data_IF_935589738075
#
_entry.id   IF_935589738075
#
_cell.length_a   1.000
_cell.length_b   1.000
_cell.length_c   1.000
_cell.angle_alpha   90.00
_cell.angle_beta   90.00
_cell.angle_gamma   90.00
#
_symmetry.space_group_name_H-M   'P 1'
#
loop_
_entity.id
_entity.type
_entity.pdbx_description
1 polymer ?
#
# COMPACT_ATOMS: atom_id res chain seq x y z
N UNK A 1 -12.97 5.94 25.79
CA UNK A 1 -13.82 4.84 25.93
C UNK A 1 -15.13 5.78 26.11
N UNK A 2 -15.86 5.24 25.89
CA UNK A 2 -17.55 5.52 25.50
C UNK A 2 -18.45 4.44 26.26
N UNK A 3 -19.51 4.50 27.20
CA UNK A 3 -20.57 4.32 27.12
C UNK A 3 -21.53 3.61 26.32
N UNK A 4 -22.95 2.80 26.57
CA UNK A 4 -23.70 2.45 24.82
C UNK A 4 -24.23 3.62 24.50
N UNK A 5 -24.49 5.58 25.21
CA UNK A 5 -24.98 6.60 24.55
C UNK A 5 -23.93 7.27 24.03
N UNK A 6 -22.82 6.91 23.95
CA UNK A 6 -21.64 7.67 23.00
C UNK A 6 -20.66 8.38 24.41
N UNK A 7 -21.34 8.82 25.40
CA UNK A 7 -20.53 9.49 26.08
C UNK A 7 -19.55 9.03 26.58
N UNK A 8 -18.45 10.04 26.75
CA UNK A 8 -16.79 9.61 27.26
C UNK A 8 -17.04 9.13 29.22
N UNK A 9 -16.52 8.08 29.27
CA UNK A 9 -16.22 7.18 30.42
C UNK A 9 -15.10 7.33 31.58
N UNK A 10 -14.68 9.06 31.90
CA UNK A 10 -13.68 9.95 32.66
C UNK A 10 -12.71 8.53 33.40
N UNK A 11 -13.57 7.87 33.79
CA UNK A 11 -12.73 6.47 35.09
C UNK A 11 -11.82 5.86 33.75
N UNK A 12 -12.30 5.88 32.83
CA UNK A 12 -11.17 4.66 31.74
C UNK A 12 -9.74 5.08 31.77
N UNK A 13 -8.99 4.13 32.19
CA UNK A 13 -7.46 4.50 32.38
C UNK A 13 -7.29 5.32 33.23
N UNK A 14 -7.71 5.15 34.66
CA UNK A 14 -7.76 5.33 36.22
C UNK A 14 -8.23 4.30 37.04
N UNK A 15 -7.95 2.76 36.82
CA UNK A 15 -8.68 2.10 37.30
C UNK A 15 -6.61 1.60 38.22
N UNK A 16 -6.93 0.58 39.38
CA UNK A 16 -5.84 0.45 40.21
C UNK A 16 -4.67 -0.37 39.20
N UNK A 17 -5.09 -0.97 38.49
CA UNK A 17 -4.21 -1.97 37.36
C UNK A 17 -4.95 -1.04 36.30
N UNK A 18 -4.36 0.13 34.91
CA UNK A 18 -4.77 0.58 33.99
C UNK A 18 -5.34 0.14 32.77
N UNK A 19 -6.18 0.04 32.34
CA UNK A 19 -6.31 -0.70 30.80
C UNK A 19 -5.39 0.15 29.61
N UNK A 20 -4.95 -0.65 28.81
CA UNK A 20 -4.53 -0.59 27.93
C UNK A 20 -5.55 -0.72 26.50
N UNK A 21 -5.49 0.54 25.93
CA UNK A 21 -6.00 0.25 24.32
C UNK A 21 -5.46 -0.06 22.97
N UNK A 22 -5.67 -0.76 22.24
CA UNK A 22 -5.38 -1.32 21.15
C UNK A 22 -6.28 -0.70 19.44
N UNK A 23 -5.57 -0.68 18.47
CA UNK A 23 -6.28 -0.52 17.53
C UNK A 23 -6.12 -1.78 16.28
N UNK A 24 -6.84 -2.30 15.47
CA UNK A 24 -6.52 -3.21 14.64
C UNK A 24 -7.57 -2.74 13.17
N UNK A 25 -7.32 -3.31 12.23
CA UNK A 25 -7.69 -3.24 11.02
C UNK A 25 -8.83 -3.98 10.97
N UNK A 26 -9.91 -3.25 10.72
CA UNK A 26 -10.94 -3.77 10.68
C UNK A 26 -12.00 -4.36 8.92
N UNK A 27 -11.64 -3.83 8.10
CA UNK A 27 -11.70 -3.77 6.37
C UNK A 27 -10.91 -2.85 6.24
N UNK A 28 -10.80 -3.55 4.60
CA UNK A 28 -10.38 -3.11 4.07
C UNK A 28 -11.36 -2.53 2.80
N UNK A 29 -11.33 -1.37 2.58
CA UNK A 29 -12.43 -0.62 2.01
C UNK A 29 -12.64 -0.68 0.93
N UNK A 30 -11.18 -0.10 0.06
CA UNK A 30 -10.62 0.19 -1.14
C UNK A 30 -8.94 -0.60 -1.45
N UNK A 31 -8.72 -0.89 -2.09
CA UNK A 31 -9.49 -1.83 -3.27
C UNK A 31 -10.04 -2.94 -2.93
N UNK A 32 -11.24 -2.84 -3.46
CA UNK A 32 -12.17 -4.49 -3.01
C UNK A 32 -11.79 -5.55 -3.06
N UNK A 33 -10.56 -5.62 -3.96
CA UNK A 33 -9.68 -6.83 -4.28
C UNK A 33 -8.75 -7.28 -3.65
N UNK A 34 -8.35 -6.21 -2.82
CA UNK A 34 -6.87 -6.23 -2.02
C UNK A 34 -7.05 -6.71 -0.92
N UNK A 35 -5.83 -7.19 -0.20
CA UNK A 35 -5.39 -7.90 0.56
C UNK A 35 -5.31 -7.32 2.34
N UNK A 36 -6.16 -7.56 3.32
CA UNK A 36 -6.22 -7.05 4.33
C UNK A 36 -4.95 -7.73 5.40
N UNK A 37 -4.09 -7.46 5.38
CA UNK A 37 -3.00 -7.90 6.11
C UNK A 37 -2.90 -7.07 7.40
N UNK A 38 -2.52 -7.78 8.26
CA UNK A 38 -3.12 -7.29 9.85
C UNK A 38 -1.60 -6.71 10.09
N UNK A 39 -0.40 -6.82 9.47
CA UNK A 39 0.84 -6.49 9.78
C UNK A 39 1.45 -5.21 8.85
N UNK A 40 0.09 -4.56 8.10
CA UNK A 40 0.16 -3.40 7.74
C UNK A 40 0.15 -2.44 8.07
N UNK A 41 -0.94 -2.61 9.16
CA UNK A 41 -1.09 -1.61 10.64
C UNK A 41 0.03 -1.71 11.46
N UNK A 42 0.85 -0.84 11.70
CA UNK A 42 2.03 -0.74 13.11
C UNK A 42 1.75 0.39 13.79
N UNK A 43 2.41 0.05 15.13
CA UNK A 43 2.01 0.92 16.64
C UNK A 43 0.61 0.88 16.88
N UNK A 44 0.08 0.26 16.99
CA UNK A 44 -1.26 -0.03 17.11
C UNK A 44 -1.75 0.04 18.57
N UNK A 45 -1.05 -0.13 19.38
CA UNK A 45 -0.85 -0.12 21.39
C UNK A 45 -0.31 1.71 21.35
N UNK A 46 0.05 1.64 22.62
CA UNK A 46 0.90 2.52 23.14
C UNK A 46 0.06 4.48 22.91
N UNK A 47 -1.17 3.96 23.55
CA UNK A 47 -2.24 5.22 23.52
C UNK A 47 -2.09 5.98 25.03
N UNK A 48 -1.68 7.38 25.07
CA UNK A 48 -0.96 8.03 26.38
C UNK A 48 -3.00 8.87 26.08
N UNK A 49 -2.74 9.18 27.67
CA UNK A 49 -4.09 10.12 27.98
C UNK A 49 -3.62 11.09 27.46
N UNK A 50 -5.08 11.78 26.91
CA UNK A 50 -5.08 13.43 26.71
C UNK A 50 -5.17 14.62 27.56
N UNK A 51 -4.64 15.19 28.16
CA UNK A 51 -4.24 15.87 29.69
C UNK A 51 -5.63 17.04 29.02
N UNK A 52 -6.20 16.94 30.50
CA UNK A 52 -7.83 17.71 30.87
C UNK A 52 -8.97 17.44 29.59
N UNK A 53 -8.23 15.80 29.45
CA UNK A 53 -9.66 15.61 28.54
C UNK A 53 -9.67 13.83 29.30
N UNK A 54 -10.19 13.93 30.29
CA UNK A 54 -10.75 12.15 31.15
C UNK A 54 -11.14 11.12 30.27
N UNK A 55 -10.83 9.91 30.06
CA UNK A 55 -11.22 8.96 29.31
C UNK A 55 -10.63 9.19 27.55
N UNK A 56 -10.27 9.83 27.38
CA UNK A 56 -9.43 10.14 25.84
C UNK A 56 -8.09 10.02 25.93
N UNK A 57 -8.01 9.25 24.99
CA UNK A 57 -6.49 8.82 24.78
C UNK A 57 -5.92 9.17 23.09
N UNK A 58 -4.50 8.52 22.69
CA UNK A 58 -4.30 9.86 21.79
C UNK A 58 -2.96 8.83 21.40
N UNK A 59 -2.97 8.21 20.20
CA UNK A 59 -1.56 7.84 19.65
C UNK A 59 -1.60 8.31 18.68
N UNK A 60 -0.49 8.83 18.17
CA UNK A 60 0.23 9.73 16.93
C UNK A 60 1.16 8.86 16.21
N UNK A 61 1.30 7.47 16.57
CA UNK A 61 2.78 6.74 15.87
C UNK A 61 1.96 5.86 15.17
N UNK A 62 0.82 5.61 14.91
CA UNK A 62 0.18 4.75 13.77
C UNK A 62 -0.01 5.36 12.91
N UNK A 63 0.49 3.77 12.03
CA UNK A 63 0.79 4.08 10.53
C UNK A 63 0.12 2.64 10.12
N UNK A 64 -0.06 3.33 8.33
CA UNK A 64 -0.46 1.68 7.53
C UNK A 64 0.63 1.99 6.57
N UNK A 65 0.85 0.82 6.12
CA UNK A 65 2.11 0.33 5.03
C UNK A 65 2.16 0.03 4.10
N UNK A 66 0.43 0.02 3.63
CA UNK A 66 0.17 -0.04 2.20
C UNK A 66 -0.77 0.70 1.33
N UNK A 67 -0.96 0.56 0.87
CA UNK A 67 -2.17 1.46 -0.11
C UNK A 67 -3.54 1.17 0.07
N UNK A 68 -4.41 2.34 -0.35
CA UNK A 68 -5.81 1.88 -0.28
C UNK A 68 -6.53 2.68 0.88
N UNK A 69 -8.00 2.50 1.37
CA UNK A 69 -8.62 3.03 2.49
C UNK A 69 -9.09 2.20 3.07
N UNK A 70 -8.87 2.17 4.77
CA UNK A 70 -9.19 1.33 5.82
C UNK A 70 -10.37 1.54 6.38
N UNK A 71 -10.43 0.65 7.19
CA UNK A 71 -11.44 0.52 8.71
C UNK A 71 -10.32 0.28 9.74
N UNK A 72 -11.28 0.94 10.63
CA UNK A 72 -10.30 0.63 12.27
C UNK A 72 -10.95 0.11 13.33
N UNK A 73 -10.86 -0.80 14.17
CA UNK A 73 -11.48 -0.86 15.29
C UNK A 73 -10.24 -1.09 16.79
N UNK A 74 -11.02 -0.49 17.42
CA UNK A 74 -10.27 -0.16 18.98
C UNK A 74 -10.85 -1.18 20.02
N UNK A 75 -9.96 -1.53 20.65
CA UNK A 75 -10.07 -2.79 21.44
C UNK A 75 -9.17 -2.49 23.14
N UNK A 76 -9.40 -3.35 23.76
CA UNK A 76 -8.45 -3.44 24.87
C UNK A 76 -7.21 -4.66 24.54
N UNK A 77 -6.31 -4.37 24.73
CA UNK A 77 -5.07 -4.99 24.77
C UNK A 77 -4.70 -6.35 24.99
N UNK A 78 -5.46 -6.69 26.30
CA UNK A 78 -6.10 -8.13 26.78
C UNK A 78 -7.03 -8.59 26.27
N UNK A 79 -8.24 -8.03 25.64
CA UNK A 79 -9.57 -8.39 25.61
C UNK A 79 -10.29 -8.46 26.99
N UNK A 80 -10.14 -7.96 28.05
CA UNK A 80 -10.58 -8.60 28.86
C UNK A 80 -10.95 -6.73 29.61
N UNK A 81 -12.17 -6.36 30.50
CA UNK A 81 -11.88 -5.43 31.72
C UNK A 81 -12.49 -5.41 32.41
N UNK A 82 -10.89 -5.49 33.49
CA UNK A 82 -10.61 -6.02 34.90
C UNK A 82 -11.91 -7.88 35.39
N UNK A 83 -11.77 -8.22 34.77
CA UNK A 83 -12.01 -9.60 34.39
C UNK A 83 -13.89 -9.69 33.87
N UNK A 84 -14.18 -8.68 33.38
CA UNK A 84 -15.64 -9.33 32.72
C UNK A 84 -15.69 -9.26 31.53
N UNK A 85 -14.57 -9.69 30.88
CA UNK A 85 -14.34 -9.47 28.96
C UNK A 85 -14.14 -8.33 28.67
N UNK A 86 -14.39 -8.91 27.27
CA UNK A 86 -13.97 -7.30 26.32
C UNK A 86 -15.37 -7.01 25.78
N UNK A 87 -15.65 -5.87 25.50
CA UNK A 87 -16.91 -5.34 25.41
C UNK A 87 -17.44 -6.01 23.83
N UNK A 88 -18.73 -6.61 23.34
CA UNK A 88 -18.72 -7.33 21.79
C UNK A 88 -19.09 -6.05 21.27
N UNK A 89 -18.95 -6.10 19.73
CA UNK A 89 -19.45 -5.65 18.84
C UNK A 89 -19.10 -3.96 18.61
N UNK A 90 -17.71 -3.99 18.53
CA UNK A 90 -17.03 -2.62 18.89
C UNK A 90 -17.30 -2.37 17.40
N UNK A 91 -17.83 -1.39 17.00
CA UNK A 91 -18.06 -0.32 15.82
C UNK A 91 -16.93 -0.11 15.00
N UNK A 92 -16.64 -0.16 13.99
CA UNK A 92 -15.23 0.24 12.99
C UNK A 92 -15.29 1.66 13.06
N UNK A 93 -14.83 2.50 13.27
CA UNK A 93 -13.93 3.75 12.46
C UNK A 93 -15.14 3.97 11.08
N UNK A 94 -15.09 4.85 10.81
CA UNK A 94 -15.74 5.75 9.26
C UNK A 94 -14.46 5.57 8.53
N UNK A 95 -14.33 4.96 7.41
CA UNK A 95 -13.38 5.35 6.10
C UNK A 95 -12.00 6.11 6.48
N UNK A 96 -10.96 5.62 6.42
CA UNK A 96 -9.71 6.19 6.76
C UNK A 96 -8.52 6.18 5.34
N UNK A 97 -8.02 7.53 5.18
CA UNK A 97 -7.15 7.08 3.66
C UNK A 97 -7.96 8.17 2.82
N UNK A 98 -7.52 8.00 1.69
CA UNK A 98 -7.10 7.06 0.98
C UNK A 98 -5.35 7.20 0.95
N UNK A 99 -4.69 5.88 1.22
CA UNK A 99 -3.34 5.68 1.31
C UNK A 99 -2.41 5.58 -0.10
N UNK A 100 -1.87 6.13 -0.83
CA UNK A 100 -0.80 6.02 -2.02
C UNK A 100 0.89 5.12 -1.75
N UNK A 101 1.26 4.91 -2.63
CA UNK A 101 2.31 4.39 -2.07
C UNK A 101 3.59 6.02 -2.64
N UNK A 102 4.32 5.63 -1.52
CA UNK A 102 5.59 7.26 -1.28
C UNK A 102 6.22 7.45 -2.59
N UNK A 103 6.75 6.18 -3.41
CA UNK A 103 7.44 6.74 -4.77
C UNK A 103 7.17 5.50 -5.51
N UNK A 104 7.72 5.09 -6.93
CA UNK A 104 7.83 4.64 -7.53
C UNK A 104 9.16 3.85 -7.85
N UNK A 105 9.73 2.81 -7.74
CA UNK A 105 11.25 2.88 -8.14
C UNK A 105 11.25 1.50 -8.97
N UNK A 106 12.41 1.95 -9.54
CA UNK A 106 12.83 1.21 -11.06
C UNK A 106 13.86 -0.04 -10.18
N UNK A 107 13.27 -1.19 -10.14
CA UNK A 107 13.88 -2.48 -8.57
C UNK A 107 14.78 -2.84 -9.71
N UNK A 108 14.24 -3.00 -11.32
CA UNK A 108 15.35 -3.74 -12.62
C UNK A 108 15.48 -3.36 -13.95
N UNK A 109 16.39 -3.35 -14.44
CA UNK A 109 16.14 -3.26 -15.67
C UNK A 109 17.49 -3.89 -16.55
N UNK A 110 16.93 -4.65 -17.66
CA UNK A 110 17.75 -5.46 -18.58
C UNK A 110 17.57 -5.49 -20.11
N UNK A 111 18.86 -4.78 -20.35
CA UNK A 111 19.00 -4.71 -22.13
C UNK A 111 20.19 -5.46 -22.27
N UNK A 112 20.00 -6.88 -23.22
CA UNK A 112 21.11 -7.64 -23.49
C UNK A 112 21.67 -6.94 -25.03
N UNK A 113 22.88 -6.49 -25.02
CA UNK A 113 23.95 -7.05 -26.57
C UNK A 113 24.10 -8.00 -27.03
N UNK A 114 23.58 -7.84 -28.61
CA UNK A 114 23.24 -9.24 -29.36
C UNK A 114 24.99 -9.52 -30.02
N UNK A 115 25.97 -8.50 -30.09
CA UNK A 115 27.01 -8.78 -30.68
C UNK A 115 27.98 -8.26 -29.21
N UNK A 116 28.59 -9.16 -27.96
CA UNK A 116 29.48 -8.85 -27.20
C UNK A 116 28.89 -7.93 -26.41
N UNK A 117 29.80 -6.50 -26.43
CA UNK A 117 29.14 -4.99 -25.66
C UNK A 117 28.04 -4.09 -26.68
N UNK A 118 27.94 -4.73 -27.57
CA UNK A 118 27.03 -3.80 -28.79
C UNK A 118 25.58 -4.48 -29.21
N UNK A 119 24.66 -3.86 -30.21
CA UNK A 119 23.81 -4.19 -31.04
C UNK A 119 23.73 -3.34 -32.09
N UNK A 120 23.69 -4.49 -33.36
CA UNK A 120 23.67 -3.34 -34.63
C UNK A 120 22.37 -2.62 -34.85
N UNK A 121 21.87 -1.57 -35.41
CA UNK A 121 20.88 -0.87 -35.93
C UNK A 121 19.80 -1.65 -36.56
N UNK A 122 19.01 -2.34 -36.05
CA UNK A 122 17.99 -3.40 -37.24
C UNK A 122 18.09 -4.65 -36.95
N UNK A 123 19.03 -4.81 -35.62
CA UNK A 123 19.38 -6.17 -35.35
C UNK A 123 18.25 -7.04 -34.36
N UNK A 124 17.49 -8.03 -34.81
CA UNK A 124 16.15 -8.85 -34.45
C UNK A 124 16.62 -9.86 -33.62
N UNK A 125 16.37 -9.71 -32.26
CA UNK A 125 16.38 -10.50 -30.90
C UNK A 125 16.83 -9.58 -29.85
N UNK A 126 17.11 -8.36 -29.64
CA UNK A 126 17.26 -7.73 -28.75
C UNK A 126 16.42 -7.89 -27.29
N UNK A 127 16.22 -8.16 -26.49
CA UNK A 127 15.01 -8.22 -25.52
C UNK A 127 15.39 -6.93 -24.79
N UNK A 128 14.59 -6.14 -24.06
CA UNK A 128 14.40 -5.40 -22.94
C UNK A 128 13.32 -5.72 -22.33
N UNK A 129 13.91 -5.47 -21.02
CA UNK A 129 12.96 -5.56 -20.04
C UNK A 129 13.41 -4.72 -18.60
N UNK A 130 12.01 -4.22 -18.08
CA UNK A 130 12.75 -3.84 -16.85
C UNK A 130 11.49 -3.82 -15.55
N UNK A 131 11.27 -3.47 -13.93
CA UNK A 131 10.04 -3.79 -13.15
C UNK A 131 10.63 -2.77 -12.56
N UNK A 132 9.18 -1.73 -12.63
CA UNK A 132 8.79 -1.08 -11.33
C UNK A 132 7.78 -1.29 -10.32
N UNK A 133 8.29 -1.03 -9.02
CA UNK A 133 7.74 -1.06 -7.88
C UNK A 133 7.19 -0.09 -7.41
N UNK A 134 5.94 -0.30 -6.84
CA UNK A 134 5.38 0.79 -5.90
C UNK A 134 5.57 0.24 -4.67
N UNK A 135 6.30 1.74 -3.77
CA UNK A 135 6.79 1.39 -2.40
C UNK A 135 6.66 2.53 -1.41
N UNK A 136 6.32 2.16 -0.23
CA UNK A 136 6.29 2.98 1.15
C UNK A 136 7.32 3.35 1.01
N UNK A 137 7.56 4.31 1.98
CA UNK A 137 7.91 5.46 2.89
C UNK A 137 9.57 4.12 3.53
N UNK A 138 9.35 2.89 3.94
CA UNK A 138 10.11 1.90 4.01
C UNK A 138 11.36 1.59 2.66
N UNK A 139 10.65 1.70 1.64
CA UNK A 139 10.79 1.15 0.44
C UNK A 139 10.40 -0.37 0.55
N UNK A 140 9.56 -1.07 1.13
CA UNK A 140 8.73 -2.25 1.03
C UNK A 140 7.57 -2.13 -0.23
N UNK A 141 7.46 -2.96 -1.24
CA UNK A 141 6.54 -2.99 -1.83
C UNK A 141 5.10 -2.72 -1.53
N UNK A 142 4.04 -2.30 -1.91
CA UNK A 142 2.78 -1.86 -1.26
C UNK A 142 2.02 -2.93 -2.47
N UNK A 143 1.48 -4.06 -1.73
CA UNK A 143 0.85 -5.05 -2.74
C UNK A 143 -0.59 -4.77 -2.84
N UNK A 144 -1.25 -4.13 -2.73
CA UNK A 144 -2.38 -3.80 -3.19
C UNK A 144 -2.74 -2.35 -3.86
N UNK A 145 -1.20 -1.85 -4.37
CA UNK A 145 -1.39 -1.16 -5.65
C UNK A 145 -0.98 -1.93 -7.10
N UNK A 146 -2.58 -2.54 -7.67
CA UNK A 146 -2.96 -3.41 -8.84
C UNK A 146 -4.06 -3.24 -9.47
N UNK A 147 -4.00 -2.95 -10.77
CA UNK A 147 -4.98 -3.09 -11.51
C UNK A 147 -5.61 -3.83 -11.92
N UNK A 148 -5.65 -4.99 -11.20
CA UNK A 148 -6.26 -6.78 -11.88
C UNK A 148 -7.72 -6.22 -11.58
N UNK A 149 -8.08 -6.93 -12.38
CA UNK A 149 -9.36 -6.07 -13.66
C UNK A 149 -10.01 -7.81 -13.70
N UNK A 150 -9.91 -8.96 -13.22
CA UNK A 150 -10.99 -9.71 -13.29
C UNK A 150 -12.49 -9.30 -13.25
N UNK A 151 -12.45 -7.83 -12.33
CA UNK A 151 -13.84 -7.85 -11.96
C UNK A 151 -13.89 -6.10 -11.86
N UNK A 152 -12.95 -5.54 -11.98
CA UNK A 152 -12.84 -3.88 -12.71
C UNK A 152 -12.64 -3.42 -10.92
N UNK A 153 -11.92 -3.88 -10.04
CA UNK A 153 -12.22 -3.21 -8.55
C UNK A 153 -10.70 -3.22 -8.35
N UNK A 154 -9.84 -2.97 -9.21
CA UNK A 154 -8.37 -2.92 -8.70
C UNK A 154 -8.35 -1.49 -8.13
N UNK A 155 -6.94 -1.02 -7.52
CA UNK A 155 -6.40 0.33 -7.06
C UNK A 155 -6.54 1.15 -8.35
N UNK A 156 -7.58 2.58 -8.50
CA UNK A 156 -7.85 3.20 -9.77
C UNK A 156 -7.00 4.32 -10.25
N UNK A 157 -5.27 4.00 -9.24
CA UNK A 157 -4.78 5.35 -9.20
C UNK A 157 -3.52 4.62 -9.74
N UNK A 158 -3.25 3.71 -10.44
CA UNK A 158 -2.11 3.43 -10.28
C UNK A 158 -1.78 4.28 -11.76
N UNK A 159 -0.28 4.13 -12.28
CA UNK A 159 0.44 4.89 -13.02
C UNK A 159 0.29 4.22 -14.33
N UNK A 160 -0.12 4.78 -15.22
CA UNK A 160 0.41 4.57 -16.66
C UNK A 160 2.11 4.94 -16.88
N UNK A 161 2.27 4.28 -17.46
CA UNK A 161 3.78 4.63 -18.50
C UNK A 161 3.89 4.50 -19.78
N UNK A 162 4.45 5.46 -20.71
CA UNK A 162 4.57 5.60 -22.18
C UNK A 162 6.61 5.64 -22.47
N UNK A 163 6.57 4.44 -23.19
CA UNK A 163 7.83 4.07 -23.62
C UNK A 163 7.83 5.21 -25.07
N UNK A 164 9.44 6.33 -24.91
CA UNK A 164 9.61 7.10 -25.84
C UNK A 164 10.70 6.58 -26.62
N UNK A 165 11.23 5.71 -27.62
CA UNK A 165 12.55 5.69 -28.30
C UNK A 165 12.88 6.84 -29.04
N UNK A 166 13.72 7.51 -28.79
CA UNK A 166 14.60 8.45 -29.11
C UNK A 166 16.33 8.43 -29.99
N UNK A 167 16.07 9.05 -30.59
CA UNK A 167 17.53 9.23 -31.28
C UNK A 167 18.88 9.78 -30.11
N UNK A 168 19.97 10.04 -30.14
CA UNK A 168 20.70 10.64 -29.12
C UNK A 168 20.20 11.63 -28.96
N UNK A 169 19.91 12.74 -29.48
CA UNK A 169 19.51 14.01 -29.96
C UNK A 169 18.45 14.05 -29.18
N UNK A 170 17.58 13.54 -29.08
CA UNK A 170 15.93 13.40 -28.94
C UNK A 170 15.13 14.25 -29.58
N UNK A 171 15.88 14.30 -30.87
CA UNK A 171 14.94 15.10 -32.33
C UNK A 171 13.99 13.41 -33.20
N UNK A 172 14.34 12.35 -33.34
CA UNK A 172 13.83 11.47 -34.04
C UNK A 172 13.12 10.65 -33.16
N UNK A 173 11.92 10.58 -33.56
CA UNK A 173 11.17 9.24 -32.99
C UNK A 173 11.13 8.08 -33.47
N UNK A 174 12.16 6.82 -32.70
CA UNK A 174 11.74 5.37 -33.25
C UNK A 174 11.23 4.36 -32.20
N UNK A 175 9.84 4.75 -32.01
CA UNK A 175 9.04 4.00 -31.40
C UNK A 175 8.27 2.96 -32.04
N UNK A 176 8.38 2.97 -33.49
CA UNK A 176 8.26 1.68 -34.53
C UNK A 176 9.26 1.29 -34.93
N UNK A 177 10.42 1.32 -33.97
CA UNK A 177 11.17 0.06 -33.53
C UNK A 177 10.90 -0.77 -32.42
N UNK A 178 10.43 -0.76 -31.88
CA UNK A 178 9.63 -1.66 -30.38
C UNK A 178 8.79 -2.66 -31.30
N UNK A 179 9.13 -3.92 -31.13
CA UNK A 179 8.30 -5.13 -31.29
C UNK A 179 7.91 -6.12 -30.47
N UNK A 180 6.62 -7.06 -30.03
CA UNK A 180 6.77 -7.56 -29.10
C UNK A 180 6.56 -7.44 -27.64
N UNK A 181 6.07 -6.27 -27.70
CA UNK A 181 5.68 -5.70 -26.60
C UNK A 181 4.58 -5.98 -25.25
N UNK A 182 4.74 -6.25 -24.56
CA UNK A 182 4.06 -7.30 -23.66
C UNK A 182 2.70 -6.00 -23.38
N UNK A 183 1.72 -5.68 -22.73
CA UNK A 183 0.74 -4.64 -22.22
C UNK A 183 0.87 -5.36 -20.54
N UNK A 184 1.60 -4.87 -19.34
CA UNK A 184 1.85 -4.83 -18.46
C UNK A 184 0.95 -3.96 -18.09
N UNK A 185 0.20 -4.70 -16.40
CA UNK A 185 -0.57 -4.55 -15.54
C UNK A 185 0.30 -4.73 -14.66
N UNK A 186 -0.45 -3.33 -13.64
CA UNK A 186 0.39 -3.22 -11.96
C UNK A 186 -0.40 -4.55 -11.38
N UNK A 187 0.45 -5.50 -10.45
CA UNK A 187 0.23 -6.92 -9.84
C UNK A 187 1.11 -6.60 -8.67
N UNK A 188 0.22 -6.79 -7.67
CA UNK A 188 1.08 -7.03 -6.30
C UNK A 188 1.82 -6.01 -6.16
N UNK A 189 1.86 -4.68 -6.25
CA UNK A 189 2.03 -3.03 -6.24
C UNK A 189 3.89 -3.14 -7.81
N UNK A 190 3.67 -4.34 -8.31
CA UNK A 190 4.93 -4.17 -9.35
C UNK A 190 4.08 -4.07 -10.84
N UNK A 191 5.13 -3.67 -11.68
CA UNK A 191 4.58 -3.54 -12.55
C UNK A 191 6.20 -4.00 -13.33
N UNK A 192 5.30 -5.12 -14.70
CA UNK A 192 6.69 -5.88 -15.23
C UNK A 192 6.60 -5.22 -16.74
N UNK A 193 7.63 -4.85 -17.39
CA UNK A 193 7.71 -5.05 -19.16
C UNK A 193 8.66 -5.98 -19.65
N UNK A 194 8.23 -6.27 -20.46
CA UNK A 194 9.23 -6.98 -22.10
C UNK A 194 8.54 -6.53 -22.88
N UNK A 195 9.97 -6.40 -24.10
CA UNK A 195 9.94 -6.44 -25.32
C UNK A 195 10.94 -7.53 -25.47
N UNK A 196 10.10 -7.94 -26.45
CA UNK A 196 11.25 -9.35 -27.06
C UNK A 196 12.34 -8.92 -28.36
N UNK A 197 11.99 -7.57 -29.03
CA UNK A 197 12.32 -6.68 -29.89
C UNK A 197 12.25 -5.49 -29.83
N UNK A 198 13.88 -5.11 -29.70
CA UNK A 198 14.12 -3.61 -29.91
C UNK A 198 15.32 -3.36 -31.00
N UNK A 199 14.64 -2.90 -32.36
CA UNK A 199 15.53 -3.11 -33.15
C UNK A 199 15.66 -1.54 -33.73
#
# INVERSE_FOLDING_TARGET
ATNAQGNVTPNFGRESSNETVTVSLASLVYPANGSLTPNDLVNTGNFIAVSGSPGRFRNSAISYRNVGSITLRAGLTDNDYLGALDVPNKPPSGTIGRFYPAHLLLASSNHSALCGNFSYMGQSGSPLSFTIQAVNSQGAVVSNYQNNTANGTGYSGVASFTLVAEDNAGTVNLGSRWSGVTTPSWLAGQYQYTASNVS
#
